data_IF_524276219476
#
_entry.id   IF_524276219476
#
_cell.length_a   1.000
_cell.length_b   1.000
_cell.length_c   1.000
_cell.angle_alpha   90.00
_cell.angle_beta   90.00
_cell.angle_gamma   90.00
#
_symmetry.space_group_name_H-M   'P 1'
#
loop_
_entity.id
_entity.type
_entity.pdbx_description
1 polymer ?
#
# COMPACT_ATOMS: atom_id res chain seq x y z
N UNK A 1 -1.30 -6.89 8.51
CA UNK A 1 -2.05 -6.31 7.17
C UNK A 1 -1.89 -4.87 6.86
N UNK A 2 -2.32 -4.37 5.98
CA UNK A 2 -2.40 -2.78 5.96
C UNK A 2 -3.48 -2.54 5.98
N UNK A 3 -4.24 -1.96 7.22
CA UNK A 3 -5.58 -1.84 7.37
C UNK A 3 -6.07 -0.80 6.72
N UNK A 4 -7.44 -0.61 5.96
CA UNK A 4 -8.14 0.50 5.73
C UNK A 4 -9.05 0.61 6.60
N UNK A 5 -9.06 2.68 6.47
CA UNK A 5 -10.37 2.95 7.51
C UNK A 5 -11.61 2.56 7.83
N UNK A 6 -12.19 2.23 6.43
CA UNK A 6 -13.79 1.72 6.41
C UNK A 6 -14.10 0.05 7.39
N UNK A 7 -12.59 -0.23 7.98
CA UNK A 7 -12.39 -1.52 8.44
C UNK A 7 -13.67 -1.17 10.21
N UNK A 8 -13.14 0.24 10.41
CA UNK A 8 -12.72 1.32 12.08
C UNK A 8 -14.32 1.55 12.57
N UNK A 9 -14.75 1.94 11.18
CA UNK A 9 -15.89 2.53 11.67
C UNK A 9 -17.20 2.08 12.22
N UNK A 10 -16.84 0.41 12.21
CA UNK A 10 -17.93 -0.28 12.76
C UNK A 10 -17.93 -1.12 13.92
N UNK A 11 -16.89 -0.89 14.52
CA UNK A 11 -16.34 -1.52 15.80
C UNK A 11 -16.77 -1.24 17.32
N UNK A 12 -17.74 -1.34 17.67
CA UNK A 12 -17.82 -1.28 18.89
C UNK A 12 -17.65 -2.40 20.17
N UNK A 13 -16.90 -2.83 19.58
CA UNK A 13 -16.42 -4.44 20.69
C UNK A 13 -14.91 -4.33 20.41
N UNK A 14 -14.46 -3.85 21.61
CA UNK A 14 -12.61 -3.63 21.96
C UNK A 14 -11.93 -5.22 21.88
N UNK A 15 -12.54 -6.32 21.83
CA UNK A 15 -11.65 -7.39 22.67
C UNK A 15 -11.90 -8.25 21.28
N UNK A 16 -12.38 -8.57 20.10
CA UNK A 16 -12.35 -9.00 19.21
C UNK A 16 -11.55 -8.69 18.68
N UNK A 17 -10.64 -7.63 18.75
CA UNK A 17 -10.21 -6.64 17.36
C UNK A 17 -8.71 -7.09 17.35
N UNK A 18 -7.98 -7.92 17.96
CA UNK A 18 -6.63 -8.63 17.81
C UNK A 18 -6.50 -9.46 16.47
N UNK A 19 -7.15 -10.32 15.75
CA UNK A 19 -7.24 -11.15 14.91
C UNK A 19 -7.53 -10.73 13.26
N UNK A 20 -7.06 -9.31 12.68
CA UNK A 20 -7.50 -9.34 11.47
C UNK A 20 -6.33 -10.34 10.99
N UNK A 21 -7.05 -11.57 10.34
CA UNK A 21 -6.28 -12.28 9.02
C UNK A 21 -6.38 -11.90 8.04
N UNK A 22 -5.31 -11.92 6.94
CA UNK A 22 -5.14 -11.32 5.41
C UNK A 22 -6.30 -12.79 5.16
N UNK A 23 -7.27 -13.34 5.31
CA UNK A 23 -8.53 -13.97 4.78
C UNK A 23 -9.20 -13.10 5.46
N UNK A 24 -9.54 -12.18 6.27
CA UNK A 24 -10.56 -11.21 6.83
C UNK A 24 -10.61 -10.10 5.85
N UNK A 25 -9.24 -9.18 5.68
CA UNK A 25 -9.42 -8.36 4.95
C UNK A 25 -9.80 -8.27 3.51
N UNK A 26 -9.08 -9.85 2.99
CA UNK A 26 -9.41 -10.56 1.63
C UNK A 26 -11.22 -10.59 1.42
N UNK A 27 -12.29 -11.14 2.47
CA UNK A 27 -13.42 -10.77 2.68
C UNK A 27 -14.03 -9.58 2.64
N UNK A 28 -13.41 -8.88 3.28
CA UNK A 28 -13.62 -7.49 3.07
C UNK A 28 -13.73 -6.67 2.26
N UNK A 29 -13.12 -6.59 1.28
CA UNK A 29 -11.97 -6.63 -0.37
C UNK A 29 -13.24 -6.94 -1.04
N UNK A 30 -13.48 -8.59 -0.99
CA UNK A 30 -14.68 -8.99 -2.30
C UNK A 30 -15.61 -8.08 -1.76
N UNK A 31 -15.98 -8.11 -0.69
CA UNK A 31 -17.41 -7.49 -0.11
C UNK A 31 -17.67 -6.04 -0.59
N UNK A 32 -16.89 -5.03 -0.39
CA UNK A 32 -16.65 -4.01 -1.10
C UNK A 32 -17.71 -3.38 -2.79
N UNK A 33 -18.50 -2.71 -2.20
CA UNK A 33 -19.26 -2.48 -3.50
C UNK A 33 -18.82 -1.18 -4.35
N UNK A 34 -19.14 -1.86 -5.52
CA UNK A 34 -18.82 -1.05 -6.92
C UNK A 34 -17.44 -0.44 -6.71
N UNK A 35 -16.24 -1.32 -6.44
CA UNK A 35 -15.02 -1.35 -6.99
C UNK A 35 -14.41 -2.00 -7.60
N UNK A 36 -13.27 -2.06 -8.46
CA UNK A 36 -12.80 -2.43 -9.67
C UNK A 36 -11.75 -3.63 -8.67
N UNK A 37 -11.29 -3.55 -7.42
CA UNK A 37 -10.39 -4.29 -6.76
C UNK A 37 -11.40 -5.18 -5.99
N UNK A 38 -12.62 -5.38 -5.71
CA UNK A 38 -13.38 -5.99 -5.34
C UNK A 38 -13.65 -6.86 -6.05
N UNK A 39 -13.85 -6.55 -7.39
CA UNK A 39 -14.32 -7.76 -8.59
C UNK A 39 -13.20 -8.21 -9.04
N UNK A 40 -11.66 -8.05 -9.17
CA UNK A 40 -10.74 -8.69 -8.94
C UNK A 40 -10.75 -9.68 -8.32
N UNK A 41 -10.86 -8.96 -7.12
CA UNK A 41 -10.82 -10.43 -5.76
C UNK A 41 -11.62 -11.24 -6.12
N UNK A 42 -12.39 -10.86 -6.44
CA UNK A 42 -13.58 -12.19 -6.81
C UNK A 42 -13.29 -13.04 -7.93
N UNK A 43 -13.07 -12.63 -9.27
CA UNK A 43 -12.01 -12.76 -10.61
C UNK A 43 -10.51 -13.83 -10.44
N UNK A 44 -10.04 -13.61 -9.71
CA UNK A 44 -8.91 -14.00 -9.39
C UNK A 44 -8.70 -15.39 -9.27
N UNK A 45 -10.01 -16.18 -8.54
CA UNK A 45 -10.29 -17.39 -8.50
C UNK A 45 -10.95 -17.99 -9.37
N UNK A 46 -11.37 -17.40 -10.52
CA UNK A 46 -11.66 -17.66 -12.00
C UNK A 46 -10.73 -18.07 -13.45
N UNK A 47 -9.51 -17.99 -13.23
CA UNK A 47 -8.81 -18.39 -14.45
C UNK A 47 -9.17 -17.41 -15.05
N UNK A 48 -9.55 -16.09 -15.43
CA UNK A 48 -10.07 -15.06 -16.85
C UNK A 48 -8.60 -14.72 -16.79
N UNK A 49 -8.59 -13.62 -18.38
CA UNK A 49 -7.60 -13.60 -19.45
C UNK A 49 -6.81 -12.61 -18.38
N UNK A 50 -7.07 -12.20 -17.41
CA UNK A 50 -6.28 -10.92 -16.17
C UNK A 50 -5.60 -11.52 -15.40
N UNK A 51 -6.07 -12.91 -14.81
CA UNK A 51 -5.76 -13.06 -13.50
C UNK A 51 -4.01 -13.81 -13.18
N UNK A 52 -3.59 -14.11 -15.05
CA UNK A 52 -2.16 -14.46 -14.60
C UNK A 52 -1.65 -13.19 -14.49
N UNK A 53 -1.91 -12.01 -14.80
CA UNK A 53 -0.66 -10.83 -14.94
C UNK A 53 -1.43 -10.07 -13.57
N UNK A 54 -2.35 -10.23 -13.02
CA UNK A 54 -2.60 -9.51 -11.43
C UNK A 54 -1.41 -9.98 -10.48
N UNK A 55 -0.78 -8.88 -10.00
CA UNK A 55 -0.10 -9.50 -8.87
C UNK A 55 -0.90 -9.35 -7.32
N UNK A 56 -1.45 -8.60 -7.15
CA UNK A 56 -2.61 -8.69 -6.26
C UNK A 56 -2.92 -7.19 -5.85
N UNK A 57 -3.26 -6.64 -4.59
CA UNK A 57 -4.20 -5.21 -4.22
C UNK A 57 -2.50 -4.96 -2.94
N UNK A 58 -2.53 -3.34 -3.12
CA UNK A 58 -1.46 -2.96 -2.42
C UNK A 58 -1.56 -3.27 -0.64
N UNK A 59 -2.91 -3.52 -0.26
CA UNK A 59 -3.45 -3.62 1.09
C UNK A 59 -3.33 -5.02 1.27
N UNK A 60 -2.86 -6.25 0.44
CA UNK A 60 -2.80 -7.49 0.68
C UNK A 60 -1.36 -7.74 0.16
N UNK A 61 -0.55 -7.27 0.17
CA UNK A 61 0.74 -7.43 -0.13
C UNK A 61 1.79 -8.13 0.70
N UNK A 62 1.23 -7.75 1.84
CA UNK A 62 1.48 -8.18 3.59
C UNK A 62 1.27 -8.28 4.66
N UNK A 63 2.25 -7.86 5.54
CA UNK A 63 1.98 -7.48 7.32
C UNK A 63 2.74 -6.36 7.86
N UNK A 64 2.63 -5.68 9.02
CA UNK A 64 2.64 -5.23 9.81
C UNK A 64 3.01 -5.58 11.14
N UNK A 65 3.88 -5.51 12.59
CA UNK A 65 3.63 -6.00 13.71
C UNK A 65 3.07 -5.50 14.38
N UNK A 66 2.22 -4.20 14.28
CA UNK A 66 1.00 -3.76 15.01
C UNK A 66 -0.11 -3.38 14.41
N UNK A 67 -0.98 -3.41 15.12
CA UNK A 67 -2.32 -2.59 14.95
C UNK A 67 -1.96 -1.09 14.09
N UNK A 68 -1.86 -0.62 15.28
CA UNK A 68 -1.25 0.97 15.40
C UNK A 68 -0.34 1.54 14.12
N UNK A 69 0.46 0.69 13.84
CA UNK A 69 1.34 0.75 12.65
C UNK A 69 0.69 0.50 11.68
N UNK A 70 0.00 -0.20 11.66
CA UNK A 70 -1.13 -0.58 10.57
C UNK A 70 -2.42 0.80 10.12
N UNK A 71 -3.02 1.04 10.55
CA UNK A 71 -3.87 2.21 10.55
C UNK A 71 -2.99 3.43 10.47
N UNK A 72 -2.01 4.14 11.23
CA UNK A 72 -0.88 5.32 10.48
C UNK A 72 -0.84 4.83 8.91
N UNK A 73 -0.34 3.71 8.54
CA UNK A 73 0.17 3.47 7.53
C UNK A 73 -0.82 3.23 6.46
N UNK A 74 -1.84 2.77 6.47
CA UNK A 74 -2.79 3.31 5.90
C UNK A 74 -3.93 4.25 5.43
N UNK A 75 -3.96 5.13 6.59
CA UNK A 75 -4.34 6.60 6.58
C UNK A 75 -3.57 7.38 5.98
N UNK A 76 -2.05 7.32 6.34
CA UNK A 76 -1.23 7.81 5.20
C UNK A 76 -1.04 7.66 3.98
N UNK A 77 -1.49 6.58 3.51
CA UNK A 77 -1.47 6.30 2.39
C UNK A 77 -2.99 6.67 1.42
N UNK A 78 -3.98 6.45 2.32
CA UNK A 78 -5.13 6.88 1.75
C UNK A 78 -5.80 5.37 1.38
N UNK A 79 -7.17 5.53 1.15
CA UNK A 79 -8.12 4.58 0.61
C UNK A 79 -7.63 4.13 -0.99
N UNK A 80 -7.63 5.28 -1.79
CA UNK A 80 -6.87 5.00 -3.51
C UNK A 80 -5.72 3.86 -3.46
N UNK A 81 -4.83 4.17 -2.93
CA UNK A 81 -3.61 4.08 -2.97
C UNK A 81 -3.26 1.97 -1.95
N UNK A 82 -4.51 2.23 -0.84
CA UNK A 82 -4.48 0.90 -0.40
C UNK A 82 -5.41 0.06 -1.65
N UNK A 83 -6.18 0.07 -1.99
CA UNK A 83 -6.83 -0.41 -3.12
C UNK A 83 -6.40 -0.70 -4.39
N UNK A 84 -5.48 0.20 -4.40
CA UNK A 84 -4.31 0.29 -5.39
C UNK A 84 -4.14 -1.24 -6.28
N UNK A 85 -4.62 -1.66 -7.84
CA UNK A 85 -4.40 -3.05 -8.12
C UNK A 85 -2.77 -2.89 -8.72
N UNK A 86 -2.05 -3.96 -8.24
CA UNK A 86 -0.69 -3.83 -8.89
C UNK A 86 -0.37 -4.95 -9.87
N UNK A 87 -0.60 -4.73 -11.32
CA UNK A 87 -0.56 -5.23 -12.26
C UNK A 87 0.97 -5.25 -13.17
N UNK A 88 1.44 -6.74 -13.68
CA UNK A 88 2.82 -7.13 -14.14
C UNK A 88 3.02 -5.77 -15.64
N UNK A 89 2.24 -5.55 -16.67
CA UNK A 89 2.75 -5.34 -17.22
C UNK A 89 1.56 -3.85 -17.87
N UNK A 90 2.31 -3.17 -19.14
CA UNK A 90 1.26 -1.33 -19.28
C UNK A 90 0.19 -2.11 -20.37
N UNK A 91 0.37 -3.24 -20.80
CA UNK A 91 -0.80 -4.10 -21.62
C UNK A 91 -1.31 -4.28 -20.34
N UNK A 92 -1.19 -5.11 -19.81
CA UNK A 92 -2.59 -5.84 -18.72
C UNK A 92 -3.29 -4.55 -17.86
N UNK A 93 -2.07 -3.37 -17.32
CA UNK A 93 -2.66 -2.25 -16.91
C UNK A 93 -3.92 -1.67 -18.08
N UNK A 94 -3.76 -1.28 -18.87
CA UNK A 94 -4.50 -0.34 -20.12
C UNK A 94 -5.86 -1.92 -20.85
N UNK A 95 -5.89 -3.13 -20.37
CA UNK A 95 -6.61 -3.95 -20.94
C UNK A 95 -7.97 -4.23 -19.95
N UNK A 96 -7.82 -3.61 -18.58
CA UNK A 96 -8.67 -3.42 -17.61
C UNK A 96 -9.60 -2.40 -17.92
N UNK A 97 -9.55 -1.43 -18.83
CA UNK A 97 -10.60 -0.84 -19.10
C UNK A 97 -10.99 -0.57 -20.20
N UNK A 98 -11.62 -0.04 -20.98
CA UNK A 98 -11.49 0.37 -22.02
C UNK A 98 -12.69 1.48 -22.94
N UNK A 99 -12.55 1.88 -23.79
CA UNK A 99 -13.00 3.19 -24.37
C UNK A 99 -13.83 3.47 -25.10
N UNK A 100 -15.11 3.44 -25.82
CA UNK A 100 -15.57 3.78 -27.33
C UNK A 100 -14.89 4.78 -27.94
N UNK A 101 -15.13 4.79 -29.38
CA UNK A 101 -14.59 6.23 -30.20
C UNK A 101 -14.89 7.22 -29.56
N UNK A 102 -15.48 7.52 -29.10
CA UNK A 102 -16.60 8.97 -28.53
C UNK A 102 -15.46 8.95 -27.22
N UNK A 103 -14.71 8.35 -26.40
CA UNK A 103 -14.14 8.64 -25.18
C UNK A 103 -14.88 8.23 -24.38
N UNK A 104 -16.07 7.76 -24.21
CA UNK A 104 -16.77 7.22 -22.84
C UNK A 104 -16.79 5.18 -22.91
N UNK A 105 -16.41 5.34 -21.23
CA UNK A 105 -16.18 3.71 -20.86
C UNK A 105 -17.22 2.76 -21.57
N UNK A 106 -16.58 1.97 -22.19
CA UNK A 106 -17.41 0.95 -22.76
C UNK A 106 -17.94 -0.36 -21.37
N UNK A 107 -18.56 -0.24 -20.86
CA UNK A 107 -18.95 -1.04 -20.13
C UNK A 107 -19.61 -2.35 -20.22
N UNK A 108 -19.41 -3.05 -21.38
CA UNK A 108 -19.59 -4.27 -22.18
C UNK A 108 -18.68 -4.90 -22.29
N UNK A 109 -17.37 -4.53 -22.28
CA UNK A 109 -15.69 -5.01 -22.03
C UNK A 109 -15.01 -5.12 -20.91
N UNK A 110 -13.79 -5.82 -20.77
CA UNK A 110 -12.93 -5.19 -20.05
C UNK A 110 -13.41 -5.50 -18.58
N UNK A 111 -12.70 -4.88 -17.92
CA UNK A 111 -13.13 -5.45 -15.91
C UNK A 111 -14.88 -5.49 -15.63
N UNK A 112 -15.42 -4.41 -16.60
CA UNK A 112 -17.06 -3.90 -16.23
C UNK A 112 -17.78 -4.73 -17.03
N UNK A 113 -17.23 -5.95 -17.56
CA UNK A 113 -18.04 -7.34 -18.29
C UNK A 113 -17.94 -8.27 -16.93
N UNK A 114 -16.75 -8.10 -16.36
CA UNK A 114 -16.45 -9.63 -15.00
C UNK A 114 -17.34 -8.67 -14.09
N UNK A 115 -17.61 -7.48 -13.87
CA UNK A 115 -17.96 -7.00 -12.62
C UNK A 115 -19.66 -7.07 -13.04
N UNK A 116 -20.45 -7.45 -14.32
CA UNK A 116 -21.45 -7.24 -14.36
C UNK A 116 -22.05 -8.47 -14.15
N UNK A 117 -20.95 -9.55 -14.59
CA UNK A 117 -20.79 -11.24 -14.64
C UNK A 117 -21.26 -11.43 -13.23
N UNK A 118 -20.44 -10.78 -12.01
CA UNK A 118 -20.44 -11.05 -10.65
C UNK A 118 -21.70 -10.51 -10.01
N UNK A 119 -22.68 -9.89 -10.85
CA UNK A 119 -23.69 -8.82 -10.67
C UNK A 119 -23.16 -7.64 -9.60
N UNK A 120 -21.85 -7.25 -10.19
CA UNK A 120 -21.53 -5.52 -9.16
C UNK A 120 -21.44 -4.68 -11.08
N UNK A 121 -21.19 -3.64 -9.99
CA UNK A 121 -20.68 -2.63 -10.53
C UNK A 121 -19.40 -1.76 -10.53
N UNK A 122 -18.49 -0.90 -11.28
CA UNK A 122 -17.31 -0.45 -10.66
C UNK A 122 -17.91 1.13 -11.63
N UNK A 123 -18.04 2.01 -10.20
CA UNK A 123 -18.55 3.33 -10.49
C UNK A 123 -17.38 4.60 -10.46
N UNK A 124 -16.31 4.20 -9.72
CA UNK A 124 -15.85 4.76 -9.09
C UNK A 124 -14.22 4.47 -10.20
N UNK A 125 -13.18 5.50 -10.20
CA UNK A 125 -11.40 5.27 -10.73
C UNK A 125 -11.22 5.00 -9.92
N UNK A 126 -10.15 3.86 -10.34
CA UNK A 126 -9.59 2.96 -9.30
C UNK A 126 -8.05 3.15 -10.08
N UNK A 127 -6.93 2.81 -8.82
CA UNK A 127 -5.35 3.38 -9.48
C UNK A 127 -4.96 1.46 -10.16
N UNK A 128 -4.00 1.75 -10.89
CA UNK A 128 -3.89 0.97 -11.25
C UNK A 128 -2.25 0.98 -11.11
N UNK A 129 -1.20 0.02 -10.83
CA UNK A 129 0.15 0.11 -10.63
C UNK A 129 0.61 -0.75 -11.12
N UNK A 130 1.59 -0.41 -11.98
CA UNK A 130 2.35 -1.72 -13.56
C UNK A 130 3.55 -1.67 -12.91
N UNK A 131 4.05 -2.99 -12.21
CA UNK A 131 4.79 -3.23 -12.04
C UNK A 131 6.56 -3.37 -12.43
N UNK A 132 6.19 -3.59 -13.87
CA UNK A 132 7.56 -3.18 -15.07
C UNK A 132 7.76 -2.10 -15.08
N UNK A 133 6.69 -1.07 -14.90
CA UNK A 133 7.22 0.66 -15.16
C UNK A 133 7.41 1.30 -14.04
N UNK A 134 7.38 0.95 -12.54
CA UNK A 134 7.33 1.92 -11.57
C UNK A 134 9.06 2.00 -11.60
N UNK A 135 9.71 2.84 -11.46
CA UNK A 135 11.17 3.20 -11.25
C UNK A 135 11.71 2.56 -9.87
N UNK A 136 12.25 1.65 -9.70
CA UNK A 136 13.12 1.11 -8.51
C UNK A 136 13.98 1.59 -8.21
N UNK A 137 13.91 1.53 -6.33
CA UNK A 137 15.26 2.25 -6.12
C UNK A 137 16.21 1.17 -6.11
N UNK A 138 17.48 2.17 -6.49
CA UNK A 138 18.25 1.03 -6.91
C UNK A 138 19.60 0.91 -5.76
N UNK A 139 19.61 1.06 -4.79
CA UNK A 139 20.72 1.05 -3.85
C UNK A 139 20.27 0.07 -3.14
N UNK A 140 21.01 -0.20 -2.39
CA UNK A 140 21.60 -1.81 -1.57
C UNK A 140 20.85 -1.93 -0.65
N UNK A 141 20.59 -3.33 -0.66
CA UNK A 141 19.37 -3.76 0.52
C UNK A 141 20.59 -4.50 1.44
N UNK A 142 19.76 -4.72 2.87
CA UNK A 142 20.85 -5.12 4.14
C UNK A 142 20.93 -6.47 3.53
N UNK A 143 22.16 -6.61 4.06
CA UNK A 143 23.28 -8.19 3.88
C UNK A 143 22.38 -8.73 4.38
N UNK A 144 22.22 -10.24 4.32
CA UNK A 144 21.47 -11.05 4.85
C UNK A 144 20.16 -11.50 5.22
N UNK A 145 19.65 -10.45 4.84
CA UNK A 145 17.84 -9.77 5.39
C UNK A 145 17.27 -10.84 4.52
N UNK A 146 16.14 -11.96 5.31
CA UNK A 146 15.43 -12.66 4.96
C UNK A 146 14.28 -11.74 3.70
N UNK A 147 13.87 -10.73 4.54
CA UNK A 147 12.64 -9.82 3.92
C UNK A 147 13.63 -8.54 3.04
N UNK A 148 14.47 -9.03 2.29
CA UNK A 148 15.02 -7.94 1.73
C UNK A 148 14.82 -6.68 1.76
N UNK A 149 14.76 -5.99 3.01
CA UNK A 149 15.10 -4.62 3.60
C UNK A 149 16.08 -3.45 2.46
N UNK A 150 15.21 -2.77 2.69
CA UNK A 150 16.11 -1.82 2.22
C UNK A 150 17.45 -0.82 2.65
N UNK A 151 18.91 -1.10 2.20
CA UNK A 151 19.66 -0.51 3.00
C UNK A 151 19.95 1.08 3.34
N UNK A 152 18.60 1.82 4.21
CA UNK A 152 18.54 2.93 4.41
C UNK A 152 20.06 3.57 5.81
N UNK A 153 20.90 4.17 5.37
CA UNK A 153 21.20 5.33 7.09
C UNK A 153 20.26 4.98 7.85
N UNK A 154 20.49 5.39 8.82
CA UNK A 154 19.47 5.33 10.22
C UNK A 154 19.46 7.23 10.10
N UNK A 155 18.89 7.48 10.27
CA UNK A 155 18.70 9.46 10.27
C UNK A 155 19.65 9.73 11.38
N UNK A 156 20.75 11.35 11.08
CA UNK A 156 21.44 12.06 12.96
C UNK A 156 21.09 13.42 12.70
N UNK A 157 20.59 13.43 14.15
CA UNK A 157 20.82 14.81 14.28
C UNK A 157 21.89 15.49 13.91
N UNK A 158 22.21 16.98 14.25
CA UNK A 158 23.29 17.54 14.15
C UNK A 158 24.77 17.10 15.21
N UNK A 159 23.52 16.53 16.24
CA UNK A 159 25.03 16.24 16.97
C UNK A 159 25.28 14.88 17.43
N UNK A 160 25.09 13.93 15.72
CA UNK A 160 25.29 12.65 15.60
C UNK A 160 24.39 12.08 15.75
N UNK A 161 23.45 12.15 17.02
CA UNK A 161 22.59 10.68 17.83
C UNK A 161 21.71 10.86 16.49
N UNK A 162 21.31 9.37 16.69
CA UNK A 162 19.99 9.02 16.35
C UNK A 162 18.66 9.85 16.75
N UNK A 163 17.31 10.34 16.57
CA UNK A 163 16.46 10.67 16.58
C UNK A 163 15.75 9.90 17.65
N UNK A 164 15.44 10.41 18.57
CA UNK A 164 14.19 10.04 19.84
C UNK A 164 13.25 9.60 19.10
N UNK A 165 12.90 8.42 19.64
CA UNK A 165 11.31 7.60 19.18
C UNK A 165 11.25 7.41 17.67
N UNK A 166 12.50 7.46 16.85
CA UNK A 166 12.62 6.72 15.41
C UNK A 166 12.86 5.46 15.53
N UNK A 167 11.93 4.91 15.20
CA UNK A 167 11.52 3.42 14.85
C UNK A 167 12.24 2.73 13.41
N UNK A 168 11.80 3.66 12.64
CA UNK A 168 12.40 3.36 11.00
C UNK A 168 11.88 3.61 9.55
N UNK A 169 11.93 3.10 8.89
CA UNK A 169 11.73 3.43 7.50
C UNK A 169 10.31 2.80 7.23
N UNK A 170 8.94 3.36 7.29
CA UNK A 170 7.67 2.17 6.55
C UNK A 170 7.76 1.36 5.61
N UNK A 171 8.52 1.45 4.56
CA UNK A 171 8.72 0.40 3.38
C UNK A 171 9.47 -0.66 3.51
N UNK A 172 10.62 -0.90 5.34
CA UNK A 172 10.86 -1.69 5.62
C UNK A 172 10.31 -2.30 7.10
N UNK A 173 9.11 -1.81 7.21
CA UNK A 173 8.15 -2.70 8.39
C UNK A 173 7.57 -3.58 7.65
N UNK A 174 6.91 -3.38 6.38
CA UNK A 174 6.29 -3.91 5.64
C UNK A 174 7.16 -5.71 5.70
N UNK A 175 6.52 -6.70 6.11
CA UNK A 175 6.87 -8.14 5.95
C UNK A 175 6.22 -8.54 4.98
N UNK A 176 7.23 -8.47 4.12
CA UNK A 176 6.01 -9.04 2.65
C UNK A 176 5.65 -10.90 2.74
N UNK A 177 4.18 -11.30 2.38
CA UNK A 177 4.32 -12.39 2.18
C UNK A 177 5.54 -13.30 1.04
N UNK A 178 5.29 -14.69 1.25
CA UNK A 178 6.87 -15.33 0.63
C UNK A 178 6.29 -15.17 -1.21
N UNK A 179 5.72 -15.49 -1.59
CA UNK A 179 5.21 -15.32 -2.78
C UNK A 179 5.62 -13.70 -3.23
N UNK A 180 5.31 -12.49 -2.79
CA UNK A 180 5.42 -11.55 -3.20
C UNK A 180 6.60 -11.03 -3.14
N UNK A 181 7.39 -11.74 -1.84
CA UNK A 181 8.73 -11.82 -1.57
C UNK A 181 9.76 -11.88 -2.76
N UNK A 182 8.71 -13.36 -3.11
CA UNK A 182 9.60 -13.40 -4.66
C UNK A 182 9.17 -12.94 -6.02
N UNK A 183 8.50 -12.34 -5.74
CA UNK A 183 7.72 -11.71 -7.50
C UNK A 183 9.26 -10.63 -7.79
N UNK A 184 9.70 -10.41 -9.04
CA UNK A 184 10.21 -9.39 -9.37
C UNK A 184 10.00 -9.23 -10.72
N UNK A 185 10.73 -8.21 -11.03
CA UNK A 185 10.63 -7.11 -12.44
C UNK A 185 11.48 -8.23 -13.57
N UNK A 186 11.44 -8.02 -14.57
CA UNK A 186 12.43 -8.24 -15.56
C UNK A 186 14.07 -7.97 -15.45
N UNK A 187 13.87 -7.06 -14.38
CA UNK A 187 15.49 -6.39 -14.03
C UNK A 187 16.06 -6.74 -12.92
N UNK A 188 15.09 -7.99 -12.37
CA UNK A 188 15.17 -8.33 -11.27
C UNK A 188 15.00 -7.44 -9.95
N UNK A 189 14.25 -6.60 -9.80
CA UNK A 189 13.43 -5.67 -8.48
C UNK A 189 12.29 -6.55 -7.97
N UNK A 190 12.42 -6.37 -6.88
CA UNK A 190 11.19 -7.07 -6.05
C UNK A 190 10.11 -6.05 -5.33
N UNK A 191 9.08 -6.37 -5.33
CA UNK A 191 8.00 -5.29 -5.21
C UNK A 191 8.25 -4.57 -3.95
N UNK A 192 9.12 -5.08 -2.76
CA UNK A 192 9.92 -3.27 -1.68
C UNK A 192 10.61 -2.64 -2.58
N UNK A 193 11.53 -2.94 -3.56
CA UNK A 193 12.04 -1.83 -4.26
C UNK A 193 11.30 -1.28 -4.89
N UNK A 194 9.96 -1.28 -5.49
CA UNK A 194 9.66 -1.19 -7.10
C UNK A 194 8.05 -0.22 -5.82
N UNK A 195 7.21 -0.91 -5.66
CA UNK A 195 5.77 -0.94 -5.38
C UNK A 195 5.54 -0.16 -4.47
N UNK A 196 6.38 -1.00 -3.18
CA UNK A 196 6.56 -0.26 -2.04
C UNK A 196 7.47 1.04 -1.44
N UNK A 197 8.34 1.11 -2.72
CA UNK A 197 9.09 2.54 -2.06
C UNK A 197 8.66 3.19 -3.08
N UNK A 198 7.56 3.40 -4.23
CA UNK A 198 6.95 4.15 -4.42
C UNK A 198 5.76 4.65 -4.06
N UNK A 199 5.33 4.10 -2.84
CA UNK A 199 3.54 4.44 -1.98
C UNK A 199 4.82 5.33 -0.85
N UNK A 200 5.78 4.78 0.03
CA UNK A 200 5.88 5.10 1.17
C UNK A 200 7.32 5.81 0.95
N UNK A 201 8.65 6.13 -0.42
CA UNK A 201 9.73 5.82 -0.02
C UNK A 201 10.70 6.34 1.01
N UNK A 202 11.18 7.34 1.69
CA UNK A 202 11.90 7.55 3.24
C UNK A 202 10.88 7.87 4.10
N UNK A 203 9.34 7.51 3.82
CA UNK A 203 8.54 7.95 4.83
C UNK A 203 9.25 7.16 6.34
N UNK A 204 9.34 8.30 7.89
CA UNK A 204 9.94 8.00 9.18
C UNK A 204 8.70 7.82 9.23
N UNK A 205 9.45 6.80 10.59
CA UNK A 205 8.06 5.90 11.63
C UNK A 205 8.72 6.24 13.00
N UNK A 206 7.19 6.99 14.20
CA UNK A 206 8.07 7.44 15.04
C UNK A 206 7.38 6.90 16.22
N UNK A 207 7.62 6.50 17.01
CA UNK A 207 6.59 6.14 18.51
C UNK A 207 5.74 7.67 19.15
N UNK A 208 6.27 8.49 19.16
CA UNK A 208 5.06 9.84 19.36
C UNK A 208 5.20 11.07 18.63
N UNK A 209 3.83 11.63 18.52
CA UNK A 209 4.20 12.94 18.10
C UNK A 209 5.29 13.83 18.46
N UNK A 210 5.30 14.14 19.74
CA UNK A 210 7.00 14.85 20.11
C UNK A 210 7.95 14.26 19.59
N UNK A 211 8.70 13.36 19.55
CA UNK A 211 9.66 12.62 19.08
C UNK A 211 9.72 13.58 17.40
N UNK A 212 8.36 13.00 17.02
CA UNK A 212 8.44 13.03 15.19
C UNK A 212 8.32 14.79 15.24
N UNK A 213 7.76 15.40 15.67
CA UNK A 213 8.21 17.16 15.61
C UNK A 213 9.32 17.47 16.17
N UNK A 214 10.10 16.48 17.08
CA UNK A 214 11.47 17.71 17.49
C UNK A 214 12.65 16.90 16.43
N UNK A 215 12.37 15.84 15.50
CA UNK A 215 12.86 15.27 14.50
C UNK A 215 13.02 16.00 13.33
N UNK A 216 11.86 16.80 12.96
CA UNK A 216 11.31 17.35 12.06
C UNK A 216 11.96 18.73 12.05
N UNK A 217 11.95 19.08 13.51
CA UNK A 217 12.93 20.34 13.63
C UNK A 217 14.12 20.36 13.03
N UNK A 218 14.71 19.48 13.30
CA UNK A 218 16.30 18.84 13.71
C UNK A 218 16.89 18.64 11.79
N UNK A 219 16.06 17.81 11.40
CA UNK A 219 16.25 16.89 10.13
C UNK A 219 15.79 17.40 9.16
N UNK A 220 16.09 17.58 7.67
CA UNK A 220 16.02 17.65 5.86
C UNK A 220 15.32 16.05 5.90
N UNK A 221 13.42 16.09 6.26
CA UNK A 221 13.02 15.04 5.96
C UNK A 221 12.20 15.49 4.53
N UNK A 222 12.23 14.57 3.57
CA UNK A 222 11.65 14.82 2.81
C UNK A 222 10.32 14.00 2.27
N UNK A 223 10.60 12.85 2.91
CA UNK A 223 9.33 12.12 2.37
C UNK A 223 8.48 12.06 3.38
N UNK A 224 8.17 12.79 4.24
CA UNK A 224 7.22 12.88 5.29
C UNK A 224 7.77 11.87 6.57
N UNK A 225 6.94 12.07 7.44
CA UNK A 225 6.86 11.16 8.74
C UNK A 225 5.46 10.87 9.74
N UNK A 226 5.23 9.73 10.02
CA UNK A 226 4.25 9.35 11.25
C UNK A 226 4.14 8.91 12.27
N UNK A 227 4.06 9.19 13.51
CA UNK A 227 3.74 8.93 14.46
C UNK A 227 2.60 7.87 15.12
N UNK A 228 2.99 6.73 16.06
CA UNK A 228 1.75 5.49 16.30
C UNK A 228 0.84 6.27 17.05
N UNK A 229 1.01 7.30 17.46
CA UNK A 229 -0.22 8.35 18.57
C UNK A 229 -0.81 9.21 17.52
N UNK A 230 -1.06 9.08 15.78
CA UNK A 230 -1.65 9.67 15.27
C UNK A 230 -0.84 10.81 14.53
N UNK A 231 0.27 11.00 14.72
CA UNK A 231 0.89 12.16 13.79
C UNK A 231 1.12 12.00 12.76
N UNK A 232 0.63 12.91 11.34
CA UNK A 232 0.89 12.46 10.06
C UNK A 232 1.73 14.12 9.05
N UNK A 233 2.90 13.76 8.76
CA UNK A 233 3.30 14.80 7.92
C UNK A 233 3.54 14.31 6.46
N UNK A 234 2.88 14.65 5.57
CA UNK A 234 3.03 13.97 3.89
C UNK A 234 4.22 14.51 3.48
N UNK A 235 4.69 15.64 3.62
CA UNK A 235 5.85 16.38 2.90
C UNK A 235 6.42 17.50 3.31
N UNK A 236 7.10 17.84 3.19
CA UNK A 236 7.85 18.74 3.83
C UNK A 236 6.87 20.19 3.20
N UNK A 237 6.48 20.52 4.44
CA UNK A 237 5.55 21.94 4.35
C UNK A 237 3.37 21.47 4.27
N UNK A 238 3.28 20.06 4.02
CA UNK A 238 2.06 19.63 4.48
C UNK A 238 2.01 18.79 5.75
N UNK A 239 0.81 19.20 6.35
CA UNK A 239 0.78 18.14 7.85
C UNK A 239 -1.45 18.22 7.79
N UNK A 240 -0.94 16.67 8.56
CA UNK A 240 -2.89 16.40 8.72
C UNK A 240 -2.95 16.86 9.69
N UNK A 241 -3.94 17.22 10.01
CA UNK A 241 -4.82 17.46 11.43
C UNK A 241 -5.76 17.13 11.99
N UNK A 242 -6.78 17.06 13.02
CA UNK A 242 -7.48 16.31 13.22
C UNK A 242 -7.81 14.76 13.30
N UNK A 243 -9.04 14.37 13.71
CA UNK A 243 -9.30 13.05 13.59
C UNK A 243 -9.69 12.34 12.18
N UNK A 244 -9.63 11.27 12.32
CA UNK A 244 -10.43 9.92 11.52
C UNK A 244 -10.18 8.84 11.50
#
# INVERSE_FOLDING_TARGET
MLMLRGSLSQLGNIDSLFTDTKEEMTTKIKNMENTATSVLCNVSNQQTRFSKDIIGVVALLGSVQSPELSRMLAEYLGEDKMLGVICRSLDTAISLEKYKQNGEIDYVHALHAEAAGLGKAISKRFLVMCFELISPYKHLLQKNDSQRKLAFPDPKLPNGRRPAGFMGYAVNMIELDTHHLQTRTKSGYGLRETVLFSLFKKLHVYETRENMMAALCSLDIEDGAVSLDGGIIREKGTLSLGYG
#
